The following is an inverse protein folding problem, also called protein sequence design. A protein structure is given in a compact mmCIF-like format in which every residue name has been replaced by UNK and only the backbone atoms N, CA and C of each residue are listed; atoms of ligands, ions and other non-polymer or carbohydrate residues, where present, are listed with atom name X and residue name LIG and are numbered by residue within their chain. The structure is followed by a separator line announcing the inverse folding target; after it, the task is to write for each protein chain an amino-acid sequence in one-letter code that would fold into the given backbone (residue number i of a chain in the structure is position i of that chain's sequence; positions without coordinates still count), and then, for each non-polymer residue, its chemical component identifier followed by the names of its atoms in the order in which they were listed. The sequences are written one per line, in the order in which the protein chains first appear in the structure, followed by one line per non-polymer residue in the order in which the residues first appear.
data_IF_075874640021
#
_entry.id   IF_075874640021
#
_cell.length_a   1.000
_cell.length_b   1.000
_cell.length_c   1.000
_cell.angle_alpha   90.00
_cell.angle_beta   90.00
_cell.angle_gamma   90.00
#
_symmetry.space_group_name_H-M   'P 1'
#
loop_
_entity.id
_entity.type
_entity.pdbx_description
1 polymer ?
#
# COMPACT_ATOMS: atom_id res chain seq x y z
N UNK A 1 -4.60 5.04 11.63
CA UNK A 1 -4.51 3.92 10.47
C UNK A 1 -3.98 2.32 10.97
N UNK A 2 -4.47 1.59 10.02
CA UNK A 2 -3.88 -0.03 10.40
C UNK A 2 -2.53 -0.12 9.75
N UNK A 3 -1.72 -0.91 10.65
CA UNK A 3 -0.56 -0.69 10.46
C UNK A 3 -0.12 -2.54 10.55
N UNK A 4 0.46 -2.92 9.57
CA UNK A 4 1.40 -4.04 9.05
C UNK A 4 2.78 -3.74 9.16
N UNK A 5 3.70 -4.86 8.89
CA UNK A 5 4.70 -4.78 7.95
C UNK A 5 4.40 -5.66 6.68
N UNK A 6 5.39 -5.46 5.23
CA UNK A 6 5.06 -6.47 4.52
C UNK A 6 5.74 -7.87 5.08
N UNK A 7 5.00 -8.82 4.57
CA UNK A 7 5.77 -9.89 4.86
C UNK A 7 7.50 -10.10 3.61
N UNK A 8 7.89 -11.04 4.03
CA UNK A 8 9.58 -11.60 3.52
C UNK A 8 9.24 -11.64 1.97
N UNK A 9 8.37 -12.69 1.61
CA UNK A 9 7.56 -12.86 0.29
C UNK A 9 7.00 -11.89 -0.34
N UNK A 10 6.17 -10.92 0.46
CA UNK A 10 5.74 -9.47 -0.29
C UNK A 10 6.83 -8.84 -1.14
N UNK A 11 8.17 -8.88 -0.82
CA UNK A 11 9.17 -8.81 -1.65
C UNK A 11 9.66 -9.46 -2.87
N UNK A 12 9.19 -10.76 -3.27
CA UNK A 12 9.75 -11.67 -4.11
C UNK A 12 8.79 -13.00 -4.44
N UNK A 13 7.38 -12.32 -4.52
CA UNK A 13 6.41 -13.38 -4.69
C UNK A 13 5.88 -13.28 -6.58
N UNK A 14 6.86 -15.14 -6.87
CA UNK A 14 6.12 -15.65 -7.93
C UNK A 14 5.41 -15.36 -8.40
N UNK A 15 3.76 -15.35 -7.96
CA UNK A 15 2.29 -15.06 -8.08
C UNK A 15 2.04 -13.53 -8.85
N UNK A 16 2.87 -12.47 -8.26
CA UNK A 16 2.59 -11.20 -8.46
C UNK A 16 3.35 -10.80 -9.85
N UNK A 17 4.54 -11.87 -10.27
CA UNK A 17 5.55 -11.21 -11.47
C UNK A 17 6.37 -10.36 -11.09
N UNK A 18 6.05 -9.55 -10.37
CA UNK A 18 7.31 -8.12 -10.30
C UNK A 18 8.24 -8.96 -9.09
N UNK A 19 9.49 -8.38 -8.53
CA UNK A 19 10.24 -7.93 -7.50
C UNK A 19 10.52 -6.76 -6.96
N UNK A 20 10.20 -6.60 -5.59
CA UNK A 20 11.05 -5.10 -5.15
C UNK A 20 13.10 -4.87 -5.29
N UNK A 21 13.68 -4.26 -5.23
CA UNK A 21 14.94 -4.12 -5.64
C UNK A 21 15.54 -3.76 -4.61
N UNK A 22 14.69 -4.17 -3.09
CA UNK A 22 15.22 -3.91 -1.91
C UNK A 22 14.68 -5.19 -1.50
N UNK A 23 14.83 -5.25 0.24
CA UNK A 23 13.84 -6.64 0.80
C UNK A 23 13.80 -6.50 1.65
N UNK A 24 13.11 -7.30 2.93
CA UNK A 24 12.79 -6.91 4.14
C UNK A 24 13.61 -6.24 4.77
N UNK A 25 14.74 -7.22 5.48
CA UNK A 25 16.17 -6.56 5.66
C UNK A 25 16.49 -5.48 5.75
N UNK A 26 16.24 -4.87 4.49
CA UNK A 26 16.48 -3.50 3.80
C UNK A 26 15.78 -2.26 4.73
N UNK A 27 14.68 -2.69 4.85
CA UNK A 27 13.28 -1.92 5.81
C UNK A 27 13.09 -2.10 7.21
N UNK A 28 13.52 -3.42 7.54
CA UNK A 28 13.50 -3.69 8.91
C UNK A 28 13.94 -2.90 9.69
N UNK A 29 15.12 -1.63 9.41
CA UNK A 29 14.96 -0.83 10.99
C UNK A 29 14.58 0.76 10.41
N UNK A 30 14.00 0.51 9.42
CA UNK A 30 13.01 1.57 8.61
C UNK A 30 11.80 1.75 9.78
N UNK A 31 10.93 0.30 9.64
CA UNK A 31 9.67 -0.07 10.13
C UNK A 31 9.99 0.49 11.28
N UNK A 32 10.93 0.05 12.32
CA UNK A 32 10.96 0.25 13.80
C UNK A 32 11.24 2.16 13.90
N UNK A 33 11.87 2.90 13.29
CA UNK A 33 11.06 4.27 13.31
C UNK A 33 10.09 5.01 12.87
N UNK A 34 9.71 4.00 11.54
CA UNK A 34 8.06 4.48 11.05
C UNK A 34 6.79 3.80 12.38
N UNK A 35 7.20 3.26 13.10
CA UNK A 35 6.44 2.47 13.97
C UNK A 35 6.25 4.10 15.42
N UNK A 36 7.70 4.31 15.78
CA UNK A 36 7.59 5.45 16.37
C UNK A 36 7.08 6.91 15.39
N UNK A 37 7.18 6.89 14.58
CA UNK A 37 6.21 8.17 14.15
C UNK A 37 4.87 7.98 14.08
N UNK A 38 4.48 7.19 13.70
CA UNK A 38 2.95 6.59 13.91
C UNK A 38 2.41 6.12 15.09
N UNK A 39 3.17 6.57 15.88
CA UNK A 39 2.67 5.90 17.40
C UNK A 39 2.58 4.81 18.11
N UNK A 40 3.41 3.96 17.20
CA UNK A 40 2.50 2.56 17.16
C UNK A 40 3.96 1.78 18.18
N UNK A 41 3.81 0.59 18.60
CA UNK A 41 4.81 -0.22 19.29
C UNK A 41 5.49 -0.68 18.11
N UNK A 42 7.14 -0.64 18.44
CA UNK A 42 7.68 -1.63 16.92
C UNK A 42 7.49 -2.98 17.07
N UNK A 43 7.71 -3.73 19.11
CA UNK A 43 7.27 -5.11 18.80
C UNK A 43 5.88 -5.89 18.17
N UNK A 44 4.97 -4.95 18.51
CA UNK A 44 3.59 -5.26 17.99
C UNK A 44 3.61 -6.07 16.14
N UNK A 45 4.77 -5.20 15.35
CA UNK A 45 4.77 -5.23 13.90
C UNK A 45 5.01 -6.27 13.07
N UNK A 46 6.09 -7.50 13.84
CA UNK A 46 6.03 -8.50 13.33
C UNK A 46 5.43 -10.09 14.25
N UNK A 47 4.31 -9.96 15.03
CA UNK A 47 4.13 -10.84 15.73
C UNK A 47 3.47 -11.36 15.17
N UNK A 48 3.70 -12.61 15.09
CA UNK A 48 2.69 -13.36 14.41
C UNK A 48 2.01 -15.02 15.10
N UNK A 49 1.63 -15.71 14.85
CA UNK A 49 1.07 -16.95 15.52
C UNK A 49 0.79 -18.21 14.83
N UNK A 50 1.45 -19.47 14.43
CA UNK A 50 0.44 -19.98 13.58
C UNK A 50 -0.56 -20.41 14.68
N UNK A 51 -1.68 -20.62 13.73
CA UNK A 51 -2.95 -20.54 14.03
C UNK A 51 -3.81 -22.10 14.07
N UNK A 52 -3.80 -22.38 12.63
CA UNK A 52 -4.21 -23.19 11.68
C UNK A 52 -2.93 -24.09 11.23
N UNK A 53 -3.10 -25.42 10.63
CA UNK A 53 -1.89 -25.41 9.67
C UNK A 53 -1.53 -24.92 8.10
N UNK A 54 -1.04 -24.26 7.98
CA UNK A 54 -0.71 -23.47 6.63
C UNK A 54 -1.21 -21.85 7.05
N UNK A 55 -1.47 -21.89 8.13
CA UNK A 55 -2.27 -20.21 8.29
C UNK A 55 -2.01 -19.49 9.85
N UNK A 56 -1.67 -18.25 9.68
CA UNK A 56 -0.85 -17.77 10.74
C UNK A 56 -1.99 -16.54 10.70
N UNK A 57 -1.79 -16.25 12.56
CA UNK A 57 -2.53 -15.12 13.23
C UNK A 57 -1.93 -14.17 13.28
N UNK A 58 -2.02 -12.68 12.16
CA UNK A 58 -1.54 -11.51 12.50
C UNK A 58 -1.67 -10.74 12.76
N UNK A 59 -1.62 -9.62 13.78
CA UNK A 59 -2.27 -8.50 14.44
C UNK A 59 -1.85 -7.66 13.24
N UNK A 60 -3.06 -6.42 13.46
CA UNK A 60 -2.59 -5.45 12.27
C UNK A 60 -3.06 -4.50 13.59
N UNK A 61 -2.12 -3.49 13.96
CA UNK A 61 -2.11 -2.61 15.21
C UNK A 61 -3.21 -1.43 14.41
N UNK A 62 -3.95 -1.19 15.52
CA UNK A 62 -5.57 -0.18 15.28
C UNK A 62 -5.53 0.83 15.75
N UNK A 63 -4.71 1.37 16.81
CA UNK A 63 -4.75 2.65 16.94
C UNK A 63 -5.22 3.70 16.55
N UNK A 64 -5.66 4.93 17.22
CA UNK A 64 -6.14 6.18 17.09
C UNK A 64 -5.04 6.67 15.84
N UNK A 65 -6.04 7.40 14.68
CA UNK A 65 -4.50 8.16 13.13
C UNK A 65 -3.89 8.72 13.53
N UNK A 66 -2.58 8.80 13.78
CA UNK A 66 -1.70 9.81 13.83
C UNK A 66 -2.17 10.88 13.17
N UNK A 67 -2.44 12.09 13.70
CA UNK A 67 -2.63 13.24 13.28
C UNK A 67 -1.43 14.42 12.98
N UNK A 68 -0.70 14.12 11.87
CA UNK A 68 0.58 14.27 11.32
C UNK A 68 0.93 16.35 11.60
N UNK A 69 -0.26 16.67 11.01
CA UNK A 69 -0.48 18.70 11.37
C UNK A 69 -0.30 18.78 12.71
N UNK A 70 -0.95 18.37 13.06
CA UNK A 70 -1.29 18.43 14.50
C UNK A 70 0.19 18.05 15.52
N UNK A 71 0.57 17.14 15.64
CA UNK A 71 1.74 16.58 15.57
C UNK A 71 3.08 17.32 15.21
N UNK A 72 3.55 17.91 14.23
CA UNK A 72 4.20 18.37 13.59
C UNK A 72 3.97 19.93 13.31
N UNK A 73 3.57 20.85 13.89
CA UNK A 73 3.01 21.99 13.73
C UNK A 73 3.87 23.00 14.79
N UNK A 74 4.46 22.73 15.65
CA UNK A 74 5.07 23.67 15.64
C UNK A 74 6.59 23.57 15.55
N UNK A 75 7.07 22.17 14.90
CA UNK A 75 8.50 21.91 14.69
C UNK A 75 8.42 22.66 13.03
N UNK A 76 7.18 22.62 12.47
CA UNK A 76 7.03 23.58 11.12
C UNK A 76 7.03 24.56 10.98
N UNK A 77 6.06 25.43 12.14
CA UNK A 77 5.93 26.74 11.89
C UNK A 77 7.26 27.53 12.57
N UNK A 78 8.28 27.04 13.38
CA UNK A 78 9.07 27.36 14.42
C UNK A 78 10.76 27.42 13.94
N UNK A 79 10.75 26.04 13.05
CA UNK A 79 12.08 25.76 12.31
C UNK A 79 12.78 26.92 11.29
N UNK A 80 13.71 27.21 11.47
CA UNK A 80 14.79 28.30 10.19
C UNK A 80 14.87 27.47 9.25
N UNK A 81 14.99 25.98 9.37
CA UNK A 81 15.48 25.11 8.08
C UNK A 81 14.37 25.09 7.45
N UNK A 82 13.09 25.11 7.66
CA UNK A 82 12.01 24.60 7.02
C UNK A 82 10.70 25.59 6.26
N UNK A 83 10.79 25.90 5.17
CA UNK A 83 9.78 26.66 4.87
C UNK A 83 8.78 25.99 4.09
N UNK A 84 7.36 26.37 4.91
CA UNK A 84 6.38 25.84 4.05
C UNK A 84 5.39 27.16 3.25
N UNK A 85 5.54 26.44 2.21
CA UNK A 85 4.32 26.75 0.70
C UNK A 85 2.90 26.58 1.21
N UNK A 86 2.26 26.82 1.97
CA UNK A 86 0.75 26.75 1.57
C UNK A 86 0.05 27.55 0.52
N UNK A 87 -1.68 26.88 -0.07
CA UNK A 87 -1.78 26.75 -1.05
C UNK A 87 -1.17 27.62 -1.92
N UNK A 88 -0.22 26.57 -2.26
CA UNK A 88 0.81 26.25 -4.33
C UNK A 88 0.21 24.81 -4.25
N UNK A 89 0.12 24.81 -5.67
CA UNK A 89 0.42 23.60 -6.59
C UNK A 89 1.26 23.80 -7.77
N UNK A 90 1.95 22.87 -7.47
CA UNK A 90 3.46 22.30 -8.27
C UNK A 90 3.00 22.05 -9.51
N UNK A 91 2.69 22.61 -10.59
CA UNK A 91 2.21 22.27 -11.96
C UNK A 91 2.85 22.55 -13.16
N UNK A 92 4.75 22.18 -12.93
CA UNK A 92 5.15 21.82 -13.55
C UNK A 92 6.78 21.48 -13.38
N UNK A 93 7.53 20.50 -13.70
CA UNK A 93 9.04 19.68 -14.02
C UNK A 93 9.25 20.31 -15.10
N UNK A 94 10.92 21.31 -14.98
CA UNK A 94 11.56 21.51 -16.01
C UNK A 94 13.00 21.02 -15.91
N UNK A 95 13.57 20.11 -16.83
CA UNK A 95 14.46 19.44 -16.82
C UNK A 95 16.13 20.26 -17.29
N UNK A 96 16.62 19.72 -17.16
CA UNK A 96 18.37 20.61 -17.74
C UNK A 96 18.23 20.17 -18.88
N UNK A 97 19.07 20.61 -20.09
CA UNK A 97 18.94 20.60 -21.19
C UNK A 97 19.33 19.07 -21.72
N UNK A 98 20.50 18.46 -21.10
CA UNK A 98 20.80 16.82 -20.63
C UNK A 98 19.86 15.68 -20.29
N UNK A 99 18.37 16.04 -19.45
CA UNK A 99 17.33 15.49 -18.73
C UNK A 99 18.05 14.97 -17.34
N UNK A 100 18.63 15.71 -17.52
CA UNK A 100 19.63 14.61 -16.39
C UNK A 100 19.06 15.24 -14.81
N UNK A 101 18.55 15.94 -14.64
CA UNK A 101 18.82 16.72 -13.55
C UNK A 101 16.41 18.09 -13.81
N UNK A 102 16.21 18.30 -13.14
CA UNK A 102 15.00 19.53 -12.82
C UNK A 102 15.82 20.47 -12.45
N UNK A 103 15.71 21.51 -13.33
CA UNK A 103 16.22 23.32 -12.89
C UNK A 103 15.52 23.71 -12.21
N UNK A 104 14.09 23.49 -12.91
CA UNK A 104 13.48 24.65 -12.45
C UNK A 104 11.84 23.88 -12.20
N UNK A 105 11.40 24.95 -11.00
CA UNK A 105 9.96 24.30 -10.89
C UNK A 105 8.87 25.33 -10.76
N UNK A 106 7.60 24.81 -11.56
CA UNK A 106 6.48 25.24 -11.94
C UNK A 106 5.35 25.43 -10.86
N UNK A 107 4.99 26.70 -9.79
CA UNK A 107 3.99 26.75 -9.04
C UNK A 107 2.77 27.95 -9.47
N UNK A 108 1.66 27.03 -9.22
CA UNK A 108 0.49 27.70 -9.19
C UNK A 108 0.14 28.21 -7.67
N UNK A 109 0.23 29.38 -7.10
CA UNK A 109 -0.27 30.09 -6.09
C UNK A 109 -1.66 30.89 -5.77
N UNK A 110 -2.39 29.76 -5.10
CA UNK A 110 -4.20 29.94 -5.49
C UNK A 110 -4.57 31.72 -5.02
N UNK A 111 -3.90 32.19 -3.95
CA UNK A 111 -4.67 33.06 -3.32
C UNK A 111 -4.13 34.50 -4.55
N UNK A 112 -3.00 33.85 -5.31
CA UNK A 112 -2.74 35.28 -6.37
C UNK A 112 -3.38 34.82 -7.52
N UNK A 113 -3.97 33.41 -8.02
CA UNK A 113 -4.08 32.88 -9.78
C UNK A 113 -3.10 33.11 -10.17
N UNK A 114 -1.67 32.87 -9.79
CA UNK A 114 -0.57 33.75 -10.51
C UNK A 114 0.40 32.07 -10.39
N UNK A 115 1.20 31.58 -11.97
CA UNK A 115 1.59 30.85 -11.63
C UNK A 115 3.57 31.57 -11.46
N UNK A 116 3.88 30.83 -10.65
CA UNK A 116 5.23 31.16 -10.69
C UNK A 116 6.68 30.04 -10.39
N UNK A 117 8.05 30.99 -10.56
CA UNK A 117 8.74 29.25 -10.73
C UNK A 117 9.82 29.30 -9.60
N UNK A 118 10.75 28.49 -9.31
CA UNK A 118 11.70 27.90 -8.41
C UNK A 118 12.58 27.52 -8.62
N UNK A 119 13.96 28.30 -9.17
CA UNK A 119 15.04 27.40 -9.38
C UNK A 119 15.20 26.51 -8.44
N UNK A 120 15.74 25.21 -9.15
CA UNK A 120 16.25 24.34 -8.41
C UNK A 120 17.81 24.33 -8.53
N UNK A 121 18.54 24.35 -7.81
CA UNK A 121 20.30 24.24 -7.91
C UNK A 121 20.41 22.43 -8.01
N UNK A 122 21.77 22.60 -9.22
CA UNK A 122 22.06 21.12 -9.05
C UNK A 122 22.65 20.33 -7.78
N UNK A 123 22.84 21.03 -6.43
CA UNK A 123 22.93 19.97 -5.75
C UNK A 123 21.28 19.81 -4.82
N UNK A 124 21.06 20.54 -5.05
CA UNK A 124 18.97 20.88 -4.79
C UNK A 124 18.56 19.44 -4.84
N UNK A 125 18.07 18.29 -4.23
CA UNK A 125 16.96 17.55 -4.34
C UNK A 125 15.57 17.57 -4.47
N UNK A 126 15.01 17.25 -5.49
CA UNK A 126 13.28 17.83 -5.68
C UNK A 126 12.78 16.19 -5.54
N UNK A 127 11.75 15.88 -4.48
CA UNK A 127 11.31 15.41 -4.13
C UNK A 127 9.44 14.85 -4.10
N UNK A 128 9.15 14.42 -4.79
CA UNK A 128 7.56 14.05 -5.24
C UNK A 128 7.23 13.29 -4.03
N UNK A 129 6.19 14.08 -3.40
CA UNK A 129 5.24 13.03 -2.24
C UNK A 129 3.57 13.35 -2.46
N UNK A 130 3.13 13.41 -3.82
CA UNK A 130 1.80 13.90 -4.10
C UNK A 130 0.96 13.00 -4.12
N UNK A 131 1.33 11.12 -3.64
CA UNK A 131 0.68 9.65 -2.95
C UNK A 131 0.61 9.42 -5.02
N UNK A 132 -0.39 7.97 -4.71
CA UNK A 132 -0.49 7.32 -5.93
C UNK A 132 -1.10 7.92 -7.56
N UNK A 133 -1.54 8.63 -6.76
CA UNK A 133 -1.86 9.56 -8.30
C UNK A 133 -1.42 11.51 -8.79
N UNK A 134 -1.49 11.62 -7.26
CA UNK A 134 -0.68 13.24 -7.57
C UNK A 134 0.93 13.27 -8.51
N UNK A 135 1.72 11.96 -7.62
CA UNK A 135 3.01 11.67 -8.44
C UNK A 135 2.64 11.37 -9.88
N UNK A 136 2.17 10.52 -10.45
CA UNK A 136 1.90 10.05 -11.69
C UNK A 136 1.51 11.46 -12.36
N UNK A 137 0.36 12.08 -11.68
CA UNK A 137 -0.66 13.26 -12.94
C UNK A 137 0.91 14.53 -13.12
N UNK A 138 2.20 14.22 -12.29
CA UNK A 138 2.61 15.60 -12.45
C UNK A 138 3.59 14.93 -13.66
N UNK A 139 4.45 14.28 -13.49
CA UNK A 139 4.97 13.55 -14.08
C UNK A 139 4.07 13.04 -15.46
N UNK A 140 3.08 13.29 -15.70
CA UNK A 140 2.81 12.83 -17.26
C UNK A 140 2.43 14.63 -17.99
N UNK A 141 2.59 15.39 -16.95
CA UNK A 141 2.02 16.79 -17.21
C UNK A 141 2.92 17.22 -18.56
N UNK A 142 2.39 17.41 -20.59
CA UNK A 142 3.24 17.98 -21.20
C UNK A 142 3.94 18.59 -20.80
N UNK A 143 5.31 18.86 -21.41
CA UNK A 143 6.20 19.99 -21.32
C UNK A 143 5.89 20.56 -22.55
N UNK A 144 6.02 22.10 -21.92
CA UNK A 144 6.03 23.23 -23.14
C UNK A 144 6.68 23.29 -24.59
N UNK A 145 7.97 22.27 -24.56
CA UNK A 145 8.85 22.15 -25.42
C UNK A 145 8.04 20.99 -26.28
N UNK A 146 6.77 20.12 -26.24
CA UNK A 146 6.34 19.32 -27.02
C UNK A 146 7.22 17.47 -26.71
N UNK A 147 8.16 17.74 -25.73
CA UNK A 147 9.31 16.79 -25.45
C UNK A 147 8.70 15.78 -24.76
N UNK A 148 8.96 14.72 -24.39
CA UNK A 148 8.40 13.46 -24.06
C UNK A 148 8.39 14.23 -22.11
N UNK A 149 7.53 13.90 -21.62
CA UNK A 149 7.35 14.38 -19.74
C UNK A 149 7.99 14.27 -19.04
N UNK A 150 8.69 14.89 -18.25
CA UNK A 150 9.71 14.70 -17.08
C UNK A 150 9.23 13.13 -16.41
N UNK A 151 10.54 12.59 -16.27
CA UNK A 151 10.39 11.29 -15.73
C UNK A 151 9.40 9.99 -16.56
N UNK A 152 9.64 10.61 -17.65
CA UNK A 152 8.47 9.56 -17.98
C UNK A 152 9.24 9.23 -19.43
N UNK A 153 10.37 8.59 -19.50
CA UNK A 153 11.56 8.03 -20.74
C UNK A 153 11.24 6.70 -21.06
N UNK A 154 10.51 5.98 -19.92
CA UNK A 154 10.43 4.71 -20.36
C UNK A 154 8.90 4.57 -20.60
N UNK A 155 8.15 5.40 -20.92
CA UNK A 155 6.47 5.57 -21.13
C UNK A 155 5.41 4.88 -19.85
N UNK A 156 6.55 4.58 -18.98
CA UNK A 156 5.50 3.78 -17.75
C UNK A 156 4.91 4.60 -16.59
N UNK A 157 4.98 5.99 -16.69
CA UNK A 157 4.37 6.69 -15.32
C UNK A 157 2.91 6.50 -15.72
N UNK A 158 2.45 6.16 -14.22
CA UNK A 158 0.73 6.67 -14.35
C UNK A 158 0.71 4.95 -14.93
N UNK A 159 1.30 3.78 -15.34
CA UNK A 159 0.69 2.25 -15.27
C UNK A 159 0.94 1.23 -13.99
N UNK A 160 0.64 0.34 -14.44
CA UNK A 160 0.59 -0.44 -13.31
C UNK A 160 -0.02 0.10 -11.57
N UNK A 161 -1.23 1.14 -11.92
CA UNK A 161 -1.91 1.17 -10.92
C UNK A 161 -2.74 0.22 -9.86
N UNK A 162 -2.18 -0.47 -8.64
CA UNK A 162 -2.83 -1.12 -7.90
C UNK A 162 -3.75 -0.04 -6.83
N UNK A 163 -4.44 -1.31 -6.48
CA UNK A 163 -5.30 -0.90 -4.64
C UNK A 163 -5.36 -2.25 -3.68
N UNK A 164 -5.53 -2.30 -2.54
CA UNK A 164 -6.47 -3.29 -2.34
C UNK A 164 -7.72 -3.47 -2.21
N UNK A 165 -8.09 -4.49 -2.65
CA UNK A 165 -9.46 -5.28 -3.07
C UNK A 165 -9.87 -5.48 -1.66
N UNK A 166 -10.90 -4.78 -1.33
CA UNK A 166 -11.99 -5.66 -0.03
C UNK A 166 -12.93 -5.97 -0.87
N UNK A 167 -12.88 -6.93 0.09
CA UNK A 167 -13.94 -8.01 -0.36
C UNK A 167 -15.21 -8.35 0.99
N UNK A 168 -16.41 -7.30 1.23
CA UNK A 168 -17.07 -7.66 2.53
C UNK A 168 -18.06 -8.43 2.23
N UNK A 169 -18.12 -9.78 3.21
CA UNK A 169 -19.08 -10.82 3.41
C UNK A 169 -19.13 -11.68 1.88
N UNK A 170 -17.72 -11.88 1.50
CA UNK A 170 -17.48 -12.89 0.83
C UNK A 170 -17.36 -14.19 1.08
N UNK A 171 -16.97 -14.50 2.53
CA UNK A 171 -17.25 -15.87 3.05
C UNK A 171 -17.80 -15.41 4.95
N UNK A 172 -18.23 -16.65 5.24
CA UNK A 172 -18.54 -16.63 6.74
C UNK A 172 -17.54 -17.70 7.48
N UNK A 173 -17.59 -17.87 8.84
CA UNK A 173 -16.88 -18.86 9.42
C UNK A 173 -17.36 -19.12 10.50
N UNK A 174 -17.44 -20.46 11.03
CA UNK A 174 -17.79 -20.96 11.90
C UNK A 174 -17.01 -21.68 12.95
N UNK A 175 -16.06 -20.89 14.01
CA UNK A 175 -14.85 -21.35 14.42
C UNK A 175 -15.08 -21.89 16.33
N UNK A 176 -14.45 -22.41 16.86
CA UNK A 176 -14.62 -23.29 18.01
C UNK A 176 -14.07 -22.74 19.39
N UNK A 177 -13.19 -21.36 18.51
CA UNK A 177 -12.54 -20.30 19.55
C UNK A 177 -13.19 -18.77 19.03
N UNK A 178 -13.23 -18.10 20.55
CA UNK A 178 -13.62 -16.86 20.56
C UNK A 178 -12.65 -15.95 20.36
N UNK A 179 -12.37 -15.42 18.84
CA UNK A 179 -11.15 -14.56 18.46
C UNK A 179 -11.29 -13.44 18.86
N UNK A 180 -12.04 -12.61 19.37
CA UNK A 180 -11.90 -11.42 19.70
C UNK A 180 -12.08 -11.25 21.10
N UNK A 181 -11.99 -12.15 22.09
CA UNK A 181 -11.42 -12.15 23.52
C UNK A 181 -10.45 -12.90 23.60
N UNK A 182 -9.38 -13.44 22.61
CA UNK A 182 -7.97 -13.82 23.01
C UNK A 182 -7.25 -12.81 23.23
N UNK A 183 -6.77 -12.91 24.47
CA UNK A 183 -5.87 -11.76 25.09
C UNK A 183 -4.67 -12.00 24.20
N UNK A 184 -4.18 -11.21 23.06
CA UNK A 184 -3.25 -10.48 22.42
C UNK A 184 -2.48 -10.17 23.77
N UNK A 185 -1.30 -10.27 23.96
CA UNK A 185 -0.82 -9.16 25.18
C UNK A 185 -1.46 -7.69 25.16
N UNK A 186 -1.35 -7.25 26.25
CA UNK A 186 -2.41 -6.36 26.37
C UNK A 186 -1.86 -4.49 26.54
N UNK A 187 -0.51 -4.98 25.78
CA UNK A 187 0.07 -3.87 25.87
C UNK A 187 0.05 -3.39 24.07
N UNK A 188 -0.88 -4.46 23.61
CA UNK A 188 -0.90 -4.33 21.80
C UNK A 188 -1.97 -3.03 21.19
N UNK A 189 -2.72 -2.17 22.31
CA UNK A 189 -3.36 -1.12 21.80
C UNK A 189 -4.40 -1.24 20.75
N UNK A 190 -5.88 -0.88 20.33
CA UNK A 190 -6.56 -1.75 19.51
C UNK A 190 -6.18 -2.40 18.02
N UNK A 191 -5.63 -4.06 18.33
CA UNK A 191 -4.85 -4.67 17.68
C UNK A 191 -6.55 -5.62 16.92
N UNK A 192 -6.45 -5.44 15.33
CA UNK A 192 -7.59 -6.57 14.60
C UNK A 192 -6.46 -7.47 13.92
N UNK A 193 -6.70 -8.25 14.56
CA UNK A 193 -5.92 -10.32 14.17
C UNK A 193 -6.70 -9.95 12.33
N UNK A 194 -6.09 -10.83 12.03
CA UNK A 194 -6.08 -10.86 10.71
C UNK A 194 -5.82 -12.66 10.49
N UNK A 195 -6.32 -13.22 9.68
CA UNK A 195 -5.37 -14.82 9.20
C UNK A 195 -5.22 -14.75 8.10
N UNK A 196 -3.73 -15.37 7.60
CA UNK A 196 -3.13 -15.09 6.19
C UNK A 196 -2.36 -16.62 6.25
N UNK A 197 -2.39 -16.86 4.70
CA UNK A 197 -1.92 -18.04 4.56
C UNK A 197 -0.23 -17.89 4.91
N UNK A 198 0.44 -18.99 5.67
CA UNK A 198 2.08 -18.70 5.50
C UNK A 198 2.86 -18.80 4.32
N UNK A 199 3.80 -18.61 4.27
CA UNK A 199 4.51 -18.40 2.83
C UNK A 199 4.91 -20.16 2.32
N UNK A 200 4.66 -20.96 3.14
CA UNK A 200 5.20 -22.08 1.88
C UNK A 200 3.29 -22.46 1.42
N UNK A 201 2.20 -22.24 2.12
CA UNK A 201 0.68 -22.44 1.44
C UNK A 201 1.13 -20.93 0.06
N UNK A 202 1.28 -20.04 -0.02
CA UNK A 202 1.18 -19.13 -0.18
C UNK A 202 2.17 -19.30 -1.65
N UNK A 203 3.61 -20.30 -1.65
CA UNK A 203 4.42 -20.63 -2.55
C UNK A 203 3.95 -21.64 -3.36
N UNK A 204 3.73 -22.49 -2.55
CA UNK A 204 2.58 -23.94 -3.18
C UNK A 204 1.74 -23.80 -4.27
N UNK A 205 0.36 -22.83 -3.86
CA UNK A 205 -0.39 -22.65 -4.14
C UNK A 205 -0.85 -21.69 -5.53
N UNK A 206 0.51 -20.47 -5.41
CA UNK A 206 0.41 -19.59 -6.30
C UNK A 206 -0.38 -18.17 -6.13
N UNK A 207 -0.45 -18.23 -4.68
CA UNK A 207 -1.53 -17.03 -4.21
C UNK A 207 -0.47 -15.90 -3.65
N UNK A 208 -1.90 -14.78 -4.23
CA UNK A 208 -1.40 -13.37 -3.72
C UNK A 208 -1.51 -13.32 -2.22
N UNK A 209 -0.99 -12.45 -2.01
CA UNK A 209 -0.99 -11.71 -0.26
C UNK A 209 -2.81 -11.52 -0.22
N UNK A 210 -3.12 -12.46 1.36
CA UNK A 210 -4.29 -11.80 1.34
C UNK A 210 -4.79 -12.21 3.09
N UNK A 211 -5.74 -10.85 3.26
CA UNK A 211 -5.60 -10.47 4.95
C UNK A 211 -7.18 -10.94 5.14
N UNK A 212 -7.92 -12.49 6.06
CA UNK A 212 -9.03 -12.27 6.00
C UNK A 212 -9.32 -11.93 7.89
N UNK A 213 -9.81 -10.81 7.48
CA UNK A 213 -10.26 -10.18 9.23
C UNK A 213 -11.48 -10.43 9.47
N UNK A 214 -11.60 -10.97 10.74
CA UNK A 214 -12.74 -11.88 11.59
C UNK A 214 -13.63 -10.55 11.76
N UNK A 215 -15.03 -10.79 11.64
CA UNK A 215 -15.74 -9.60 12.89
C UNK A 215 -17.17 -10.62 13.41
N UNK A 216 -17.06 -10.99 14.53
CA UNK A 216 -17.91 -11.83 15.51
C UNK A 216 -19.41 -11.39 15.00
N UNK A 217 -20.24 -12.55 14.81
CA UNK A 217 -21.92 -12.21 14.73
C UNK A 217 -22.03 -12.49 15.77
N UNK A 218 -23.37 -12.11 16.55
CA UNK A 218 -24.53 -12.67 17.51
C UNK A 218 -25.56 -12.78 16.92
N UNK A 219 -25.57 -13.12 16.07
CA UNK A 219 -26.98 -13.59 15.75
C UNK A 219 -26.60 -15.27 15.41
N UNK A 220 -27.85 -16.12 16.08
CA UNK A 220 -27.81 -17.27 15.79
C UNK A 220 -27.62 -18.05 14.10
N UNK A 221 -27.11 -18.87 13.92
CA UNK A 221 -26.50 -19.39 13.00
C UNK A 221 -26.89 -21.24 13.00
N UNK A 222 -27.44 -21.52 11.83
CA UNK A 222 -28.07 -23.18 11.97
C UNK A 222 -26.53 -24.01 12.34
N UNK A 223 -25.37 -23.48 11.68
CA UNK A 223 -24.31 -24.19 11.67
C UNK A 223 -23.60 -24.31 12.99
N UNK A 224 -23.81 -23.58 13.54
CA UNK A 224 -23.35 -22.84 15.28
C UNK A 224 -23.54 -23.58 15.89
N UNK A 225 -25.14 -24.32 15.92
CA UNK A 225 -25.90 -25.07 16.93
C UNK A 225 -25.76 -26.54 16.37
N UNK A 226 -25.65 -26.94 14.91
CA UNK A 226 -24.97 -28.17 14.40
C UNK A 226 -23.83 -28.43 15.32
N UNK A 227 -22.94 -27.51 14.52
CA UNK A 227 -21.60 -28.11 15.55
C UNK A 227 -21.35 -28.49 16.58
N UNK A 228 -21.91 -26.93 17.12
CA UNK A 228 -22.20 -27.42 19.06
C UNK A 228 -22.52 -28.59 19.51
N UNK A 229 -23.61 -28.68 18.88
CA UNK A 229 -24.24 -29.89 19.36
C UNK A 229 -23.69 -31.37 18.93
N UNK A 230 -22.79 -31.36 17.68
CA UNK A 230 -21.83 -32.54 17.30
C UNK A 230 -20.60 -32.93 17.90
N UNK A 231 -20.42 -31.98 18.38
CA UNK A 231 -18.43 -31.97 18.82
C UNK A 231 -18.78 -31.66 20.12
N UNK A 232 -19.96 -31.30 21.07
CA UNK A 232 -19.73 -31.02 22.36
C UNK A 232 -19.44 -29.56 23.44
N UNK A 233 -18.58 -28.70 22.39
CA UNK A 233 -18.17 -27.55 22.50
C UNK A 233 -18.41 -26.20 21.64
N UNK A 234 -18.60 -25.39 22.40
CA UNK A 234 -19.30 -24.13 21.74
C UNK A 234 -18.42 -23.32 20.89
N UNK A 235 -19.22 -22.97 19.56
CA UNK A 235 -18.44 -22.37 17.93
C UNK A 235 -18.97 -20.94 17.69
N UNK A 236 -18.81 -20.69 17.28
CA UNK A 236 -18.96 -18.75 16.79
C UNK A 236 -18.95 -18.72 16.08
N UNK A 237 -19.85 -17.77 15.15
CA UNK A 237 -20.19 -17.24 14.02
C UNK A 237 -19.14 -15.76 13.77
N UNK A 238 -18.47 -15.67 12.41
CA UNK A 238 -17.96 -14.88 12.11
C UNK A 238 -18.46 -14.29 10.61
N UNK A 239 -18.31 -13.36 9.75
CA UNK A 239 -18.70 -12.46 8.79
C UNK A 239 -16.75 -12.62 8.40
N UNK A 240 -16.51 -12.95 7.33
CA UNK A 240 -15.01 -12.37 6.89
C UNK A 240 -14.94 -10.91 5.85
N UNK A 241 -14.35 -10.09 6.32
CA UNK A 241 -13.74 -9.25 5.17
C UNK A 241 -12.44 -9.36 5.35
N UNK A 242 -12.61 -9.95 3.29
CA UNK A 242 -11.06 -9.95 2.72
C UNK A 242 -10.31 -8.91 2.39
N UNK A 243 -9.07 -8.19 2.63
CA UNK A 243 -8.03 -7.38 2.11
C UNK A 243 -7.26 -7.71 1.14
N UNK A 244 -7.23 -8.00 -0.02
CA UNK A 244 -6.46 -8.55 -0.71
C UNK A 244 -5.31 -7.97 -1.75
N UNK A 245 -4.26 -8.57 -1.96
CA UNK A 245 -3.28 -8.20 -3.26
C UNK A 245 -3.90 -8.05 -4.28
N UNK A 246 -3.40 -7.12 -5.17
CA UNK A 246 -3.89 -6.89 -6.44
C UNK A 246 -2.62 -7.11 -7.42
N UNK A 247 -2.66 -8.04 -8.70
CA UNK A 247 -1.62 -7.95 -9.52
C UNK A 247 -1.49 -7.37 -10.15
N UNK A 248 -0.14 -6.58 -10.53
CA UNK A 248 0.35 -5.10 -11.63
C UNK A 248 -0.13 -5.41 -12.92
N UNK A 249 -1.10 -4.81 -12.81
CA UNK A 249 -1.70 -4.54 -14.61
C UNK A 249 -0.89 -3.06 -15.28
N UNK A 250 -0.54 -3.16 -16.77
CA UNK A 250 -0.42 -1.98 -17.72
C UNK A 250 -1.55 -1.52 -17.89
N UNK A 251 -2.48 -2.25 -17.73
CA UNK A 251 -4.44 -1.43 -18.13
C UNK A 251 -5.17 -0.90 -16.86
N UNK A 252 -4.61 -0.71 -15.60
CA UNK A 252 -4.75 -0.37 -14.76
C UNK A 252 -3.63 1.00 -14.37
N UNK A 253 -4.18 1.87 -14.69
CA UNK A 253 -3.47 3.71 -14.84
C UNK A 253 -4.17 4.65 -14.36
N UNK A 254 -3.18 5.71 -14.04
CA UNK A 254 -3.27 7.11 -14.43
C UNK A 254 -3.19 7.75 -15.31
N UNK A 255 -4.02 8.07 -16.10
CA UNK A 255 -3.82 8.65 -17.28
C UNK A 255 -4.29 10.18 -17.70
N UNK A 256 -3.95 11.40 -18.22
CA UNK A 256 -4.36 12.33 -18.15
C UNK A 256 -5.80 12.56 -19.16
N UNK A 257 -6.65 13.46 -18.99
CA UNK A 257 -7.52 14.29 -20.17
C UNK A 257 -7.03 15.00 -20.76
N UNK A 258 -7.68 15.87 -21.84
CA UNK A 258 -7.98 17.33 -22.54
C UNK A 258 -8.14 18.42 -21.15
N UNK A 259 -8.61 18.05 -20.31
CA UNK A 259 -9.50 18.81 -19.47
C UNK A 259 -8.10 19.79 -18.43
N UNK A 260 -8.44 20.86 -17.92
CA UNK A 260 -7.65 21.57 -17.14
C UNK A 260 -8.28 21.91 -16.11
N UNK A 261 -7.78 21.65 -14.35
CA UNK A 261 -8.20 22.10 -13.67
C UNK A 261 -7.94 23.92 -13.20
N UNK A 262 -8.33 24.40 -12.11
CA UNK A 262 -7.99 26.03 -11.67
C UNK A 262 -6.53 25.88 -11.62
N UNK A 263 -5.54 25.22 -11.86
CA UNK A 263 -3.56 25.66 -11.64
C UNK A 263 -3.68 25.05 -13.08
N UNK A 264 -3.97 25.22 -14.13
CA UNK A 264 -3.85 24.67 -15.30
C UNK A 264 -3.07 23.02 -15.39
N UNK A 265 -3.32 21.97 -14.78
CA UNK A 265 -3.17 21.05 -14.45
C UNK A 265 -3.47 20.18 -15.26
N UNK A 266 -3.55 19.28 -16.41
CA UNK A 266 -5.05 18.39 -16.90
C UNK A 266 -5.17 17.33 -15.94
N UNK A 267 -6.51 17.35 -15.74
CA UNK A 267 -7.02 16.19 -15.05
C UNK A 267 -6.30 14.55 -15.20
N UNK A 268 -6.37 14.12 -13.96
CA UNK A 268 -6.12 12.71 -14.03
C UNK A 268 -7.61 12.17 -14.22
N UNK A 269 -7.22 10.69 -15.55
CA UNK A 269 -8.51 9.86 -15.30
C UNK A 269 -7.67 8.63 -14.52
N UNK A 270 -8.63 7.63 -13.70
CA UNK A 270 -7.86 6.50 -13.21
C UNK A 270 -9.13 5.39 -13.69
N UNK A 271 -7.64 4.23 -14.45
CA UNK A 271 -8.80 2.90 -14.35
C UNK A 271 -7.82 2.30 -13.59
N UNK A 272 -8.50 1.67 -12.85
CA UNK A 272 -8.26 0.52 -11.74
C UNK A 272 -9.37 -0.72 -11.86
N UNK A 273 -8.84 -1.82 -12.54
CA UNK A 273 -10.09 -2.75 -11.99
C UNK A 273 -9.45 -4.27 -11.72
N UNK A 274 -9.83 -4.57 -10.69
CA UNK A 274 -9.42 -6.23 -10.36
C UNK A 274 -9.81 -7.20 -11.09
N UNK A 275 -8.55 -8.09 -11.63
CA UNK A 275 -8.09 -9.33 -12.47
C UNK A 275 -8.72 -10.36 -11.61
N UNK A 276 -9.09 -11.19 -12.79
CA UNK A 276 -10.12 -12.34 -12.63
C UNK A 276 -9.37 -13.80 -11.79
N UNK A 277 -7.85 -13.45 -12.04
CA UNK A 277 -6.48 -13.64 -11.49
C UNK A 277 -6.77 -13.65 -9.60
N UNK A 278 -6.99 -12.23 -9.20
CA UNK A 278 -6.71 -11.58 -8.06
C UNK A 278 -8.05 -12.43 -7.10
N UNK A 279 -9.06 -12.66 -8.21
CA UNK A 279 -10.63 -13.14 -7.36
C UNK A 279 -10.54 -14.36 -7.19
N UNK A 280 -9.51 -15.30 -8.01
CA UNK A 280 -9.29 -17.15 -8.11
C UNK A 280 -8.25 -17.04 -6.75
N UNK A 281 -7.48 -16.35 -6.51
CA UNK A 281 -6.46 -16.22 -5.23
C UNK A 281 -7.27 -15.60 -4.42
N UNK A 282 -7.81 -15.07 -4.00
CA UNK A 282 -8.63 -15.17 -2.65
C UNK A 282 -9.52 -16.02 -2.53
N UNK A 283 -10.20 -16.82 -3.47
CA UNK A 283 -11.18 -18.48 -3.33
C UNK A 283 -10.24 -18.75 -3.27
N UNK A 284 -9.00 -19.12 -3.55
CA UNK A 284 -7.90 -20.41 -3.28
C UNK A 284 -7.95 -20.21 -1.94
N UNK A 285 -7.56 -18.95 -1.35
CA UNK A 285 -6.83 -18.39 -0.02
C UNK A 285 -8.33 -19.12 1.20
N UNK A 286 -9.15 -18.90 0.38
CA UNK A 286 -10.21 -19.08 1.72
C UNK A 286 -10.44 -20.52 1.63
N UNK A 287 -10.74 -21.56 0.18
CA UNK A 287 -10.70 -23.12 0.43
C UNK A 287 -9.92 -23.64 1.27
N UNK A 288 -8.39 -23.22 1.34
CA UNK A 288 -7.68 -23.66 1.81
C UNK A 288 -7.54 -23.61 3.03
N UNK A 289 -7.83 -22.33 3.83
CA UNK A 289 -8.32 -21.89 5.06
C UNK A 289 -9.79 -22.57 5.77
N UNK A 290 -10.50 -22.98 4.51
CA UNK A 290 -12.12 -24.04 5.03
C UNK A 290 -11.43 -25.70 4.82
N UNK A 291 -10.22 -25.81 4.25
CA UNK A 291 -9.88 -27.63 4.62
C UNK A 291 -8.84 -27.61 5.39
N UNK A 292 -7.80 -26.69 5.95
CA UNK A 292 -7.16 -26.48 7.24
C UNK A 292 -8.42 -26.52 8.59
N UNK A 293 -9.10 -25.85 8.32
CA UNK A 293 -10.27 -25.71 10.02
C UNK A 293 -10.64 -26.86 9.95
N UNK A 294 -11.20 -27.59 8.58
CA UNK A 294 -11.98 -29.28 8.58
C UNK A 294 -11.00 -30.30 9.54
N UNK A 295 -9.87 -30.24 8.56
CA UNK A 295 -8.29 -31.29 9.09
C UNK A 295 -8.14 -30.99 11.17
N UNK A 296 -8.02 -29.19 11.08
CA UNK A 296 -7.61 -29.38 12.41
C UNK A 296 -8.57 -29.17 13.54
N UNK A 297 -10.12 -29.69 12.91
CA UNK A 297 -11.28 -29.78 13.96
C UNK A 297 -11.43 -28.17 14.27
N UNK A 298 -11.21 -26.98 13.74
CA UNK A 298 -11.30 -26.12 14.40
C UNK A 298 -12.64 -25.37 13.94
N UNK A 299 -13.35 -25.51 12.84
CA UNK A 299 -14.30 -25.06 12.34
C UNK A 299 -14.31 -24.75 10.71
N UNK A 300 -15.46 -24.16 10.52
CA UNK A 300 -16.13 -24.36 8.78
C UNK A 300 -15.86 -23.05 7.91
N UNK A 301 -15.58 -22.99 6.61
CA UNK A 301 -15.66 -21.73 5.52
C UNK A 301 -16.88 -22.14 5.17
N UNK A 302 -17.88 -21.00 4.77
CA UNK A 302 -18.73 -21.03 3.92
C UNK A 302 -18.52 -19.65 2.65
N UNK A 303 -18.29 -20.47 1.52
CA UNK A 303 -17.32 -19.07 0.59
C UNK A 303 -18.94 -18.55 -0.04
N UNK A 304 -18.85 -17.13 -0.20
CA UNK A 304 -20.26 -16.53 -0.97
C UNK A 304 -19.84 -16.34 -2.31
N UNK A 305 -19.56 -16.81 -3.03
CA UNK A 305 -18.80 -16.71 -4.69
C UNK A 305 -19.79 -15.67 -5.49
N UNK A 306 -20.95 -15.01 -4.96
CA UNK A 306 -21.76 -14.23 -5.53
C UNK A 306 -21.37 -12.63 -5.01
N UNK A 307 -21.09 -12.53 -3.96
CA UNK A 307 -19.93 -11.58 -3.06
C UNK A 307 -18.58 -11.48 -3.20
N UNK A 308 -18.17 -12.61 -3.61
CA UNK A 308 -16.91 -12.55 -3.78
C UNK A 308 -16.43 -11.92 -5.06
N UNK A 309 -17.33 -12.37 -6.02
CA UNK A 309 -16.81 -11.63 -7.06
C UNK A 309 -18.04 -10.19 -7.58
N UNK A 310 -19.07 -9.96 -6.83
CA UNK A 310 -19.24 -9.11 -7.03
C UNK A 310 -19.73 -7.53 -6.17
N UNK A 311 -19.03 -7.95 -5.04
CA UNK A 311 -19.13 -6.95 -3.77
C UNK A 311 -17.70 -6.24 -3.49
N UNK A 312 -17.09 -6.04 -4.51
CA UNK A 312 -15.45 -5.32 -4.30
C UNK A 312 -15.43 -3.89 -4.19
N UNK A 313 -15.05 -3.20 -3.27
CA UNK A 313 -14.72 -1.88 -2.65
C UNK A 313 -13.14 -1.87 -2.49
N UNK A 314 -12.12 -0.27 -3.18
CA UNK A 314 -11.33 -0.58 -2.87
C UNK A 314 -10.40 0.31 -1.32
N UNK A 315 -9.68 0.04 -0.87
CA UNK A 315 -9.05 0.60 0.57
C UNK A 315 -8.38 2.23 0.48
N UNK A 316 -8.54 2.69 -0.53
CA UNK A 316 -8.01 4.22 -0.55
C UNK A 316 -6.81 3.96 -0.97
N UNK A 317 -6.10 2.60 -1.13
CA UNK A 317 -4.29 2.50 -1.28
C UNK A 317 -3.86 2.31 -2.52
N UNK A 318 -3.60 3.60 -3.14
CA UNK A 318 -3.33 3.80 -4.75
C UNK A 318 -1.94 3.62 -4.59
N UNK A 319 -1.43 2.56 -5.09
CA UNK A 319 0.06 1.82 -5.30
C UNK A 319 0.51 2.01 -6.70
N UNK A 320 1.78 2.37 -6.76
CA UNK A 320 2.68 1.56 -8.18
C UNK A 320 2.81 2.11 -9.30
N UNK A 321 2.08 3.58 -9.62
CA UNK A 321 2.10 4.12 -10.52
C UNK A 321 3.36 5.08 -10.85
N UNK A 322 4.66 4.92 -10.23
CA UNK A 322 5.30 4.96 -10.43
C UNK A 322 6.78 4.08 -9.79
N UNK A 323 6.65 3.12 -9.77
CA UNK A 323 7.00 1.98 -9.16
C UNK A 323 8.09 1.83 -9.46
N UNK A 324 9.26 0.96 -8.34
CA UNK A 324 10.26 0.67 -8.38
C UNK A 324 11.11 -0.25 -8.84
N UNK A 325 12.28 -0.52 -9.60
CA UNK A 325 12.73 -1.40 -10.16
C UNK A 325 14.22 -1.00 -10.23
N UNK A 326 15.36 -2.45 -10.58
CA UNK A 326 15.99 -2.29 -11.26
C UNK A 326 16.69 -1.77 -12.66
N UNK A 327 15.66 -2.16 -13.39
CA UNK A 327 16.06 -1.68 -14.84
C UNK A 327 14.66 -0.62 -15.13
N UNK A 328 15.36 0.69 -16.10
CA UNK A 328 14.54 1.52 -16.33
C UNK A 328 13.65 1.10 -17.90
N UNK A 329 13.79 0.05 -18.01
CA UNK A 329 12.95 -0.21 -19.05
C UNK A 329 11.50 -1.08 -18.14
N UNK A 330 11.90 -1.33 -17.45
CA UNK A 330 10.62 -1.75 -16.76
C UNK A 330 9.86 -1.11 -15.07
N UNK A 331 10.69 0.05 -14.61
CA UNK A 331 10.88 0.87 -13.70
C UNK A 331 10.85 2.59 -14.26
N UNK A 332 10.16 3.06 -13.32
CA UNK A 332 10.02 4.71 -12.84
C UNK A 332 11.00 4.75 -12.30
N UNK A 333 11.46 4.29 -10.77
CA UNK A 333 12.24 4.73 -10.25
C UNK A 333 13.44 3.78 -9.49
N UNK A 334 14.24 3.91 -9.42
CA UNK A 334 15.61 2.77 -8.77
C UNK A 334 14.69 2.43 -7.36
N UNK A 335 15.89 1.44 -6.40
CA UNK A 335 15.91 1.39 -5.05
C UNK A 335 16.26 2.42 -4.29
N UNK A 336 16.70 3.29 -4.81
CA UNK A 336 16.51 4.84 -3.49
C UNK A 336 15.64 5.43 -4.30
N UNK A 337 15.06 5.37 -4.69
CA UNK A 337 12.99 5.98 -5.22
C UNK A 337 13.65 7.31 -6.28
N UNK A 338 14.91 6.93 -6.80
CA UNK A 338 15.20 8.17 -7.67
C UNK A 338 14.78 7.65 -8.93
N UNK A 339 14.45 8.56 -9.67
CA UNK A 339 13.42 8.89 -11.10
C UNK A 339 15.03 8.29 -12.12
N UNK A 340 14.64 7.38 -12.83
CA UNK A 340 15.86 7.18 -14.26
C UNK A 340 16.48 7.77 -14.98
N UNK A 341 17.26 8.06 -14.99
CA UNK A 341 18.10 8.98 -15.68
C UNK A 341 17.99 10.59 -15.29
N UNK A 342 17.83 10.38 -13.48
CA UNK A 342 17.87 11.80 -13.19
C UNK A 342 18.37 11.59 -11.79
N UNK A 343 19.43 12.77 -11.43
CA UNK A 343 20.78 12.72 -10.46
C UNK A 343 19.91 13.15 -9.02
N UNK A 344 19.12 14.10 -9.58
CA UNK A 344 18.19 15.45 -8.10
C UNK A 344 16.80 15.09 -8.16
N UNK A 345 16.19 14.21 -9.01
CA UNK A 345 14.54 14.23 -9.35
C UNK A 345 14.21 12.52 -7.97
N UNK A 346 13.23 12.82 -7.77
CA UNK A 346 13.03 11.49 -6.77
C UNK A 346 11.36 11.18 -6.20
N UNK A 347 10.78 10.28 -6.24
CA UNK A 347 9.75 9.85 -5.58
C UNK A 347 9.37 9.49 -4.16
N UNK A 348 8.49 9.98 -3.38
CA UNK A 348 8.20 9.00 -1.77
C UNK A 348 6.65 9.06 -1.91
N UNK A 349 6.54 8.04 -1.10
CA UNK A 349 4.76 7.56 -1.07
C UNK A 349 4.48 6.40 -1.88
N UNK A 350 3.40 5.71 -1.49
CA UNK A 350 3.19 4.11 -2.37
C UNK A 350 3.19 4.09 -3.64
N UNK A 351 3.47 5.34 -4.43
CA UNK A 351 3.54 5.34 -5.86
C UNK A 351 4.23 4.25 -6.66
N UNK A 352 5.75 4.28 -5.60
CA UNK A 352 6.87 3.26 -6.09
C UNK A 352 6.65 1.90 -5.47
N UNK A 353 5.87 1.62 -5.14
CA UNK A 353 5.73 -0.31 -4.99
C UNK A 353 5.37 -0.63 -6.12
N UNK A 354 6.35 -1.59 -6.31
CA UNK A 354 6.30 -2.35 -7.40
C UNK A 354 4.87 -3.52 -7.25
N UNK A 355 4.61 -4.35 -5.90
CA UNK A 355 3.36 -5.00 -5.32
C UNK A 355 3.31 -4.66 -4.21
N UNK A 356 1.89 -4.84 -3.96
CA UNK A 356 0.93 -3.72 -2.41
C UNK A 356 1.34 -4.95 -1.14
N UNK A 357 1.40 -6.84 -1.80
CA UNK A 357 0.99 -7.13 -0.57
C UNK A 357 -0.57 -6.94 0.09
N UNK A 358 -0.64 -7.47 1.33
CA UNK A 358 -1.80 -7.37 1.76
C UNK A 358 -2.14 -6.52 2.90
N UNK A 359 -0.84 -5.84 3.15
CA UNK A 359 -0.74 -4.64 4.48
C UNK A 359 -0.95 -3.39 4.09
N UNK A 360 -1.57 -2.62 4.60
CA UNK A 360 -2.21 -1.33 4.50
C UNK A 360 -0.74 -0.09 4.25
N UNK A 361 -0.49 0.51 3.31
CA UNK A 361 0.84 0.89 2.79
C UNK A 361 1.32 2.02 3.82
N UNK A 362 0.70 2.42 4.91
CA UNK A 362 0.97 4.02 5.48
C UNK A 362 2.60 3.88 6.08
N UNK A 363 2.37 2.63 6.69
CA UNK A 363 3.80 2.11 7.23
C UNK A 363 4.86 2.40 6.69
N UNK A 364 4.82 1.34 5.38
CA UNK A 364 5.74 1.19 4.50
C UNK A 364 5.98 2.44 3.98
N UNK A 365 5.16 3.41 3.09
CA UNK A 365 5.28 4.71 3.10
C UNK A 365 6.57 5.12 3.82
N UNK A 366 6.19 5.37 4.84
CA UNK A 366 7.05 5.93 6.37
C UNK A 366 8.12 5.15 6.03
N UNK A 367 8.09 4.11 6.49
CA UNK A 367 9.44 3.12 6.83
C UNK A 367 10.40 3.94 5.32
N UNK A 368 10.19 3.96 3.75
CA UNK A 368 10.51 3.89 2.88
C UNK A 368 11.15 5.60 2.32
N UNK A 369 10.01 6.51 3.07
CA UNK A 369 10.33 7.73 3.36
C UNK A 369 11.93 8.12 4.04
N UNK A 370 11.81 7.67 5.18
CA UNK A 370 13.05 7.55 6.50
C UNK A 370 14.08 6.91 5.45
N UNK A 371 14.08 6.08 4.90
CA UNK A 371 15.01 5.44 4.17
C UNK A 371 15.68 6.46 2.76
N UNK A 372 14.81 7.37 2.43
CA UNK A 372 15.15 8.15 1.16
C UNK A 372 15.58 9.31 2.06
N UNK A 373 15.03 9.95 3.11
CA UNK A 373 15.99 11.17 4.08
C UNK A 373 17.72 10.78 4.06
N UNK A 374 17.77 9.21 4.64
CA UNK A 374 18.84 9.26 4.97
C UNK A 374 19.74 9.13 3.90
N UNK A 375 18.98 8.52 2.42
CA UNK A 375 20.37 8.78 0.75
C UNK A 375 20.16 10.20 0.96
N UNK A 376 19.40 10.66 0.77
CA UNK A 376 19.38 12.20 0.57
C UNK A 376 20.45 13.23 1.16
N UNK A 377 20.57 12.70 2.54
CA UNK A 377 21.77 13.07 3.81
C UNK A 377 23.45 12.90 3.29
N UNK A 378 23.57 11.72 2.62
CA UNK A 378 24.41 11.12 1.92
C UNK A 378 25.03 11.59 1.07
N UNK A 379 24.13 12.03 0.00
CA UNK A 379 24.36 12.92 -1.62
C UNK A 379 24.84 14.37 -0.99
N UNK A 380 25.09 14.90 0.20
CA UNK A 380 25.64 15.89 0.24
C UNK A 380 26.62 16.12 0.85
#
# INVERSE_FOLDING_TARGET
GWCATLMERDFNNPAVGVRWPITKSTLAPYYRRAAAILDRDPAALDLERRWAPGFLFRPFSREPPTRFGAKYSDVLEESAAIHVALSCSVVGLEPNSSRSAVERLSYFHHPSGETRQLAVDSAQSVVLAGGGIGNAQLLLQPRPDGGVATGNESGLVGKFLMEHPHVGRGAELVLDEEIERQPLPRDFGGVAPALVADDEQTAAHGLLGCSVHLHRRTTDHPMVEYLSGKDGKPFHHYRAILRAEMSPSASNAVSLTGERNSAGLHRPTVRCAVGGDDFLSMERTLRLLGQSLIESGKGRVRINNRRLYGNVTGGGHLMGTTRMGSNPRDSVVDSDCRVHGYHNLFVAGSSVFPSTGYANPTLTIVALALRLADTLTTLR
#
